data_IF_854765418020
#
_entry.id   IF_854765418020
#
_cell.length_a   1.000
_cell.length_b   1.000
_cell.length_c   1.000
_cell.angle_alpha   90.00
_cell.angle_beta   90.00
_cell.angle_gamma   90.00
#
_symmetry.space_group_name_H-M   'P 1'
#
loop_
_entity.id
_entity.type
_entity.pdbx_description
1 polymer ?
#
# COMPACT_ATOMS: atom_id res chain seq x y z
N UNK A 1 2.70 57.02 26.06
CA UNK A 1 3.84 57.08 25.05
C UNK A 1 5.29 56.96 25.62
N UNK A 2 6.02 55.64 25.78
CA UNK A 2 7.30 55.72 26.24
C UNK A 2 7.35 53.87 24.74
N UNK A 3 8.40 54.58 24.02
CA UNK A 3 8.73 53.30 22.93
C UNK A 3 9.54 52.27 23.51
N UNK A 4 9.65 50.93 22.90
CA UNK A 4 10.58 50.23 22.43
C UNK A 4 10.58 49.48 21.10
N UNK A 5 11.00 50.02 20.23
CA UNK A 5 11.98 49.28 18.80
C UNK A 5 13.12 48.59 18.80
N UNK A 6 12.29 47.11 18.14
CA UNK A 6 13.99 46.56 17.82
C UNK A 6 13.36 45.77 16.90
N UNK A 7 14.03 46.14 15.42
CA UNK A 7 15.38 45.77 15.24
C UNK A 7 15.80 44.34 14.99
N UNK A 8 15.15 43.30 13.62
CA UNK A 8 16.20 43.49 12.88
C UNK A 8 16.21 42.50 11.66
N UNK A 9 16.82 43.42 10.97
CA UNK A 9 17.20 42.41 9.16
C UNK A 9 16.92 41.18 9.20
N UNK A 10 16.92 40.23 8.28
CA UNK A 10 17.09 39.44 7.46
C UNK A 10 16.87 38.89 5.86
N UNK A 11 18.02 38.57 5.46
CA UNK A 11 16.98 38.34 3.74
C UNK A 11 16.28 37.18 3.09
N UNK A 12 15.43 37.58 2.35
CA UNK A 12 15.15 36.42 1.54
C UNK A 12 15.59 36.50 0.13
N UNK A 13 16.65 35.87 -0.29
CA UNK A 13 17.45 36.18 -1.49
C UNK A 13 16.59 35.11 -2.25
N UNK A 14 16.58 36.27 -3.16
CA UNK A 14 16.02 36.01 -4.90
C UNK A 14 16.05 34.58 -5.19
N UNK A 15 15.66 33.28 -5.81
CA UNK A 15 16.01 32.47 -6.26
C UNK A 15 15.23 32.44 -7.56
N UNK A 16 15.49 32.41 -8.76
CA UNK A 16 14.85 32.11 -9.75
C UNK A 16 14.20 31.06 -9.62
N UNK A 17 13.00 30.86 -10.09
CA UNK A 17 12.30 29.83 -10.53
C UNK A 17 11.60 30.22 -11.60
N UNK A 18 12.40 29.27 -12.91
CA UNK A 18 12.07 29.62 -14.50
C UNK A 18 10.81 29.30 -14.81
N UNK A 19 10.32 29.37 -15.91
CA UNK A 19 8.42 29.70 -15.93
C UNK A 19 8.44 28.71 -16.49
N UNK A 20 7.12 27.94 -16.49
CA UNK A 20 6.85 26.83 -17.04
C UNK A 20 6.72 25.78 -18.00
N UNK A 21 7.83 24.84 -18.25
CA UNK A 21 7.62 24.50 -19.80
C UNK A 21 6.07 23.88 -20.39
N UNK A 22 6.08 24.56 -21.31
CA UNK A 22 4.95 23.88 -21.88
C UNK A 22 4.43 22.48 -22.33
N UNK A 23 3.25 22.04 -22.02
CA UNK A 23 2.81 20.33 -22.03
C UNK A 23 2.93 19.98 -23.35
N UNK A 24 4.43 19.19 -23.94
CA UNK A 24 4.34 18.58 -25.09
C UNK A 24 2.86 17.82 -25.07
N UNK A 25 1.73 18.24 -25.74
CA UNK A 25 0.82 17.77 -26.32
C UNK A 25 1.25 16.71 -27.38
N UNK A 26 1.42 14.95 -26.60
CA UNK A 26 2.11 13.95 -27.11
C UNK A 26 0.64 12.94 -27.94
N UNK A 27 0.37 13.42 -28.39
CA UNK A 27 -0.62 12.37 -29.70
C UNK A 27 -0.25 10.63 -29.37
N UNK A 28 -0.55 10.07 -28.07
CA UNK A 28 -0.70 8.55 -27.91
C UNK A 28 -1.87 8.29 -28.24
N UNK A 29 -2.09 7.54 -29.58
CA UNK A 29 -3.05 6.53 -30.36
C UNK A 29 -3.86 5.59 -28.63
N UNK A 30 -5.23 6.00 -28.49
CA UNK A 30 -6.19 5.39 -27.99
C UNK A 30 -6.22 3.53 -27.62
N UNK A 31 -5.82 3.57 -27.03
CA UNK A 31 -6.41 1.79 -26.61
C UNK A 31 -7.14 1.57 -25.68
N UNK A 32 -8.33 1.40 -26.07
CA UNK A 32 -9.55 1.43 -25.20
C UNK A 32 -9.43 -0.05 -23.94
N UNK A 33 -9.47 0.45 -23.03
CA UNK A 33 -8.90 -0.56 -21.66
C UNK A 33 -10.24 -1.23 -21.97
N UNK A 34 -10.14 -2.34 -22.61
CA UNK A 34 -10.87 -3.00 -21.89
C UNK A 34 -11.51 -3.59 -20.92
N UNK A 35 -12.59 -2.59 -20.43
CA UNK A 35 -13.28 -2.68 -18.97
C UNK A 35 -13.06 -4.21 -18.23
N UNK A 36 -11.83 -4.42 -17.48
CA UNK A 36 -11.64 -5.58 -16.87
C UNK A 36 -13.10 -6.14 -16.45
N UNK A 37 -13.92 -7.53 -17.07
CA UNK A 37 -15.21 -7.82 -16.61
C UNK A 37 -15.41 -8.01 -15.05
N UNK A 38 -16.29 -7.58 -14.46
CA UNK A 38 -16.26 -8.10 -12.91
C UNK A 38 -16.93 -9.01 -12.77
N UNK A 39 -15.28 -9.97 -11.62
CA UNK A 39 -15.37 -11.26 -11.37
C UNK A 39 -16.75 -11.67 -10.37
N UNK A 40 -16.85 -12.39 -10.66
CA UNK A 40 -18.64 -12.93 -9.63
C UNK A 40 -18.18 -14.29 -9.55
N UNK A 41 -17.94 -14.09 -8.10
CA UNK A 41 -18.14 -15.24 -7.04
C UNK A 41 -19.19 -16.21 -7.08
N UNK A 42 -20.04 -15.93 -7.14
CA UNK A 42 -21.69 -16.73 -7.49
C UNK A 42 -21.24 -17.98 -8.39
N UNK A 43 -20.15 -17.41 -9.32
CA UNK A 43 -20.19 -18.50 -10.35
C UNK A 43 -19.40 -19.73 -10.49
N UNK A 44 -18.34 -19.84 -8.95
CA UNK A 44 -17.51 -20.68 -9.12
C UNK A 44 -17.61 -20.80 -7.35
N UNK A 45 -16.91 -22.20 -6.73
CA UNK A 45 -16.94 -22.87 -5.88
C UNK A 45 -16.00 -22.19 -4.65
N UNK A 46 -16.80 -22.18 -3.44
CA UNK A 46 -15.75 -21.75 -2.48
C UNK A 46 -15.16 -23.17 -1.52
N UNK A 47 -13.35 -22.93 -1.28
CA UNK A 47 -13.45 -24.02 -0.02
C UNK A 47 -12.25 -23.46 0.46
N UNK A 48 -12.36 -23.83 1.88
CA UNK A 48 -10.99 -23.39 2.83
C UNK A 48 -9.66 -24.05 2.52
N UNK A 49 -8.82 -23.53 2.03
CA UNK A 49 -7.54 -23.63 1.80
C UNK A 49 -6.75 -23.32 2.64
N UNK A 50 -5.16 -23.73 2.82
CA UNK A 50 -4.34 -23.89 3.47
C UNK A 50 -3.13 -23.48 2.72
N UNK A 51 -2.19 -21.93 3.03
CA UNK A 51 -1.38 -21.45 2.22
C UNK A 51 0.11 -21.62 3.21
N UNK A 52 1.05 -22.14 2.58
CA UNK A 52 2.41 -22.02 3.11
C UNK A 52 2.75 -20.77 2.39
N UNK A 53 3.23 -19.66 3.35
CA UNK A 53 4.05 -18.60 3.08
C UNK A 53 5.70 -18.52 3.54
N UNK A 54 5.90 -17.93 2.85
CA UNK A 54 7.81 -17.82 3.11
C UNK A 54 8.17 -15.96 2.35
N UNK A 55 8.29 -15.40 3.84
CA UNK A 55 8.52 -13.73 3.62
C UNK A 55 10.24 -13.73 4.41
N UNK A 56 10.67 -12.59 4.24
CA UNK A 56 11.71 -12.08 4.58
C UNK A 56 11.38 -10.70 5.79
N UNK A 57 11.48 -10.92 7.41
CA UNK A 57 11.14 -10.21 7.85
C UNK A 57 11.58 -8.67 8.05
N UNK A 58 13.11 -8.45 7.22
CA UNK A 58 13.47 -7.39 7.64
C UNK A 58 12.78 -6.19 6.81
N UNK A 59 11.94 -6.20 6.06
CA UNK A 59 11.04 -5.42 5.67
C UNK A 59 9.66 -4.72 6.07
N UNK A 60 9.33 -6.02 7.09
CA UNK A 60 8.00 -5.82 7.36
C UNK A 60 8.02 -6.27 8.83
N UNK A 61 6.54 -5.30 9.44
CA UNK A 61 6.30 -5.12 10.95
C UNK A 61 6.08 -6.00 11.61
N UNK A 62 6.25 -7.42 11.11
CA UNK A 62 5.75 -8.93 11.59
C UNK A 62 4.67 -9.30 10.76
N UNK A 63 4.35 -10.43 10.94
CA UNK A 63 3.47 -11.26 10.59
C UNK A 63 1.70 -10.94 10.83
N UNK A 64 1.41 -10.21 11.82
CA UNK A 64 0.31 -10.76 12.37
C UNK A 64 -0.08 -8.74 11.60
N UNK A 65 -1.31 -8.41 11.03
CA UNK A 65 -1.58 -6.97 10.82
C UNK A 65 -2.20 -6.07 11.92
N UNK A 66 -1.53 -5.35 11.91
CA UNK A 66 -1.79 -3.90 12.82
C UNK A 66 -2.80 -2.99 12.52
N UNK A 67 -3.68 -2.67 12.74
CA UNK A 67 -4.96 -1.37 12.23
C UNK A 67 -3.90 -0.09 11.84
N UNK A 68 -2.76 -0.05 12.50
CA UNK A 68 -1.67 1.52 12.26
C UNK A 68 -1.23 1.21 11.14
N UNK A 69 -1.13 0.03 10.76
CA UNK A 69 0.41 -0.35 9.51
C UNK A 69 0.13 -1.38 8.07
N UNK A 70 0.17 -0.65 7.38
CA UNK A 70 -0.28 -1.72 6.33
C UNK A 70 1.09 -2.63 5.65
N UNK A 71 2.18 -2.06 6.36
CA UNK A 71 3.58 -2.80 6.43
C UNK A 71 3.66 -3.90 6.85
N UNK A 72 2.43 -4.61 7.10
CA UNK A 72 2.79 -6.34 7.39
C UNK A 72 2.63 -7.02 6.64
N UNK A 73 3.12 -8.39 6.25
CA UNK A 73 2.92 -9.60 5.77
C UNK A 73 1.86 -10.14 5.42
N UNK A 74 0.67 -10.33 6.61
CA UNK A 74 -1.07 -10.52 6.64
C UNK A 74 -1.42 -8.93 5.91
N UNK A 75 -1.03 -7.79 5.15
CA UNK A 75 -1.87 -6.85 5.30
C UNK A 75 -1.48 -6.85 3.72
N UNK A 76 -0.41 -7.18 3.64
CA UNK A 76 0.35 -7.83 1.99
C UNK A 76 -0.50 -9.04 1.05
N UNK A 77 -0.15 -9.68 1.96
CA UNK A 77 -1.62 -11.11 1.33
C UNK A 77 -2.66 -10.71 1.30
N UNK A 78 -3.25 -9.98 1.99
CA UNK A 78 -5.07 -9.72 1.97
C UNK A 78 -5.03 -8.51 0.37
N UNK A 79 -3.77 -7.90 0.33
CA UNK A 79 -4.14 -6.91 -1.31
C UNK A 79 -4.02 -7.91 -2.24
N UNK A 80 -2.73 -8.82 -2.33
CA UNK A 80 -2.65 -9.94 -3.02
C UNK A 80 -3.98 -11.27 -3.13
N UNK A 81 -4.50 -11.63 -2.40
CA UNK A 81 -5.48 -12.19 -2.25
C UNK A 81 -6.91 -11.65 -2.92
N UNK A 82 -6.99 -10.44 -2.41
CA UNK A 82 -8.31 -9.66 -3.51
C UNK A 82 -7.82 -9.28 -4.54
N UNK A 83 -6.11 -9.32 -5.28
CA UNK A 83 -6.18 -9.20 -6.93
C UNK A 83 -6.40 -10.29 -7.44
N UNK A 84 -6.06 -11.08 -6.94
CA UNK A 84 -6.15 -12.65 -7.51
C UNK A 84 -7.52 -13.15 -7.21
N UNK A 85 -8.92 -12.35 -6.96
CA UNK A 85 -9.94 -12.81 -6.41
C UNK A 85 -10.15 -14.39 -5.73
N UNK A 86 -9.08 -14.42 -4.79
CA UNK A 86 -9.36 -15.63 -3.95
C UNK A 86 -10.55 -15.31 -3.18
N UNK A 87 -10.24 -13.63 -2.24
CA UNK A 87 -11.49 -13.53 -1.43
C UNK A 87 -12.51 -11.91 -1.81
N UNK A 88 -13.46 -12.55 -1.13
CA UNK A 88 -14.36 -11.29 -1.40
C UNK A 88 -13.81 -9.80 -0.77
N UNK A 89 -13.69 -10.18 0.49
CA UNK A 89 -13.50 -8.93 1.31
C UNK A 89 -11.99 -9.41 2.64
N UNK A 90 -11.58 -8.78 3.48
CA UNK A 90 -11.11 -8.80 4.29
C UNK A 90 -11.95 -9.31 5.55
N UNK A 91 -13.14 -8.74 5.63
CA UNK A 91 -14.28 -9.43 6.82
C UNK A 91 -14.31 -10.19 6.95
N UNK A 92 -14.95 -10.77 5.28
CA UNK A 92 -15.56 -12.29 4.81
C UNK A 92 -15.05 -13.07 5.23
N UNK A 93 -13.64 -13.50 4.69
CA UNK A 93 -12.66 -14.13 4.93
C UNK A 93 -12.53 -14.57 6.36
N UNK A 94 -12.88 -15.76 6.26
CA UNK A 94 -12.23 -16.59 7.58
C UNK A 94 -10.74 -16.87 7.87
N UNK A 95 -9.73 -16.04 7.82
CA UNK A 95 -8.72 -16.22 7.73
C UNK A 95 -7.91 -16.41 9.08
N UNK A 96 -7.17 -17.40 8.99
CA UNK A 96 -6.57 -18.00 10.61
C UNK A 96 -5.06 -18.32 9.99
N UNK A 97 -4.15 -18.02 11.37
CA UNK A 97 -2.49 -18.51 11.36
C UNK A 97 -2.16 -19.13 12.97
N UNK A 98 -1.19 -20.12 12.05
CA UNK A 98 -0.53 -20.78 12.92
C UNK A 98 0.00 -20.17 14.38
N UNK A 99 0.87 -19.39 13.70
CA UNK A 99 1.29 -18.32 14.95
C UNK A 99 1.57 -16.83 14.94
N UNK A 100 1.76 -15.93 15.79
CA UNK A 100 2.47 -14.67 15.56
C UNK A 100 3.89 -14.26 15.45
N UNK A 101 4.81 -13.83 14.36
CA UNK A 101 5.64 -13.07 14.57
C UNK A 101 6.02 -11.98 14.88
N UNK A 102 7.33 -11.67 15.85
CA UNK A 102 7.60 -10.19 15.91
C UNK A 102 8.62 -9.38 14.82
N UNK A 103 8.43 -8.28 14.90
CA UNK A 103 8.80 -6.98 13.73
C UNK A 103 10.52 -7.91 13.32
N UNK A 104 10.77 -7.90 12.16
CA UNK A 104 12.06 -8.30 12.33
C UNK A 104 12.43 -9.43 11.94
N UNK A 105 11.32 -10.70 12.33
CA UNK A 105 11.41 -12.39 12.27
C UNK A 105 11.20 -12.62 10.80
N UNK A 106 12.19 -13.67 10.16
CA UNK A 106 11.99 -14.31 8.93
C UNK A 106 10.99 -15.40 9.00
N UNK A 107 10.66 -16.09 8.16
CA UNK A 107 9.85 -17.02 7.99
C UNK A 107 9.94 -18.27 6.80
N UNK A 108 9.80 -19.04 6.83
CA UNK A 108 10.24 -20.28 4.89
C UNK A 108 8.79 -20.87 5.18
N UNK A 109 8.03 -20.84 5.76
CA UNK A 109 7.03 -21.63 6.21
C UNK A 109 5.77 -21.58 6.96
N UNK A 110 4.99 -20.33 7.52
CA UNK A 110 4.36 -20.17 7.94
C UNK A 110 3.02 -20.57 7.35
N UNK A 111 1.98 -21.13 7.96
CA UNK A 111 0.73 -21.69 7.64
C UNK A 111 -0.82 -21.07 8.48
#
# INVERSE_FOLDING_TARGET
RRELRAASMTAASAVCAAPPAAPRAGLGSAKAEKRRRAFDFSKYYERHIALKVAYDGRTYDGLAALQESDNTVEGQLYVALEKTCLIRSRSECRFSKAGRTDKGVSSSGQV
#
